data_IF_618468800830
#
_entry.id   IF_618468800830
#
_cell.length_a   1.000
_cell.length_b   1.000
_cell.length_c   1.000
_cell.angle_alpha   90.00
_cell.angle_beta   90.00
_cell.angle_gamma   90.00
#
_symmetry.space_group_name_H-M   'P 1'
#
loop_
_entity.id
_entity.type
_entity.pdbx_description
1 polymer ?
#
# COMPACT_ATOMS: atom_id res chain seq x y z
N UNK A 1 -18.48 0.97 -14.11
CA UNK A 1 -17.95 0.80 -14.02
C UNK A 1 -17.18 1.04 -13.21
N UNK A 2 -17.20 1.05 -13.74
CA UNK A 2 -16.62 1.47 -13.09
C UNK A 2 -15.99 1.65 -12.39
N UNK A 3 -15.96 1.74 -12.36
CA UNK A 3 -15.44 1.69 -11.95
C UNK A 3 -15.09 1.88 -11.06
N UNK A 4 -15.06 2.01 -10.15
CA UNK A 4 -15.16 1.91 -9.72
C UNK A 4 -14.71 1.55 -9.57
N UNK A 5 -15.17 1.49 -9.09
CA UNK A 5 -14.60 1.00 -8.61
C UNK A 5 -14.46 1.01 -7.31
N UNK A 6 -14.52 1.03 -7.58
CA UNK A 6 -13.08 -0.13 -7.27
C UNK A 6 -12.53 0.69 -5.89
N UNK A 7 -12.78 1.76 -5.77
CA UNK A 7 -11.37 2.09 -4.55
C UNK A 7 -12.56 2.40 -3.22
N UNK A 8 -14.07 1.61 -3.69
CA UNK A 8 -15.19 1.89 -2.27
C UNK A 8 -14.66 0.58 -1.17
N UNK A 9 -14.16 0.23 -0.85
CA UNK A 9 -13.98 -0.76 -0.23
C UNK A 9 -12.45 -1.00 0.63
N UNK A 10 -12.07 -2.08 0.12
CA UNK A 10 -11.12 -2.85 0.87
C UNK A 10 -9.93 -3.01 -0.62
N UNK A 11 -8.78 -2.56 0.61
CA UNK A 11 -7.93 -2.85 -0.61
C UNK A 11 -6.51 -3.32 0.59
N UNK A 12 -5.27 -3.41 -0.60
CA UNK A 12 -4.19 -4.79 0.12
C UNK A 12 -3.42 -3.77 0.77
N UNK A 13 -2.54 -3.83 1.95
CA UNK A 13 -1.44 -3.58 1.69
C UNK A 13 -0.67 -4.02 2.92
N UNK A 14 0.90 -3.94 2.47
CA UNK A 14 1.54 -4.78 3.45
C UNK A 14 1.86 -3.80 4.59
N UNK A 15 1.82 -5.10 5.60
CA UNK A 15 1.71 -4.69 6.93
C UNK A 15 3.33 -5.58 7.52
N UNK A 16 4.21 -4.13 8.04
CA UNK A 16 5.55 -4.70 8.88
C UNK A 16 5.46 -5.68 10.02
N UNK A 17 6.18 -6.33 10.25
CA UNK A 17 6.25 -6.52 11.62
C UNK A 17 4.85 -6.53 12.71
N UNK A 18 3.85 -7.72 11.77
CA UNK A 18 2.68 -7.92 12.53
C UNK A 18 2.38 -8.66 13.50
N UNK A 19 1.84 -7.78 14.52
CA UNK A 19 1.49 -8.56 16.08
C UNK A 19 2.33 -7.53 16.58
N UNK A 20 3.08 -6.34 16.52
CA UNK A 20 4.35 -6.58 17.41
C UNK A 20 4.90 -5.46 16.41
N UNK A 21 4.39 -3.84 16.89
CA UNK A 21 4.87 -2.68 16.57
C UNK A 21 4.69 -2.88 15.10
N UNK A 22 3.28 -3.08 14.64
CA UNK A 22 2.64 -2.84 13.30
C UNK A 22 3.04 -1.56 12.78
N UNK A 23 3.23 -1.66 11.12
CA UNK A 23 3.48 -0.37 10.42
C UNK A 23 2.96 -0.69 8.86
N UNK A 24 2.50 0.09 8.20
CA UNK A 24 1.96 0.08 6.85
C UNK A 24 3.28 0.11 6.26
N UNK A 25 3.70 -0.69 5.05
CA UNK A 25 5.06 -0.31 4.58
C UNK A 25 5.50 1.06 3.38
N UNK A 26 5.61 1.39 3.63
CA UNK A 26 5.83 3.15 2.70
C UNK A 26 7.14 2.67 2.19
N UNK A 27 6.69 3.64 1.26
CA UNK A 27 7.32 4.23 -0.31
C UNK A 27 8.05 5.61 -0.13
N UNK A 28 8.96 5.73 -1.15
CA UNK A 28 9.19 7.16 -1.04
C UNK A 28 8.99 7.19 -2.36
N UNK A 29 8.69 8.55 -2.99
CA UNK A 29 8.72 9.04 -4.49
C UNK A 29 9.69 10.28 -4.62
N UNK A 30 11.04 9.84 -5.53
CA UNK A 30 12.06 10.89 -5.32
C UNK A 30 11.44 11.82 -6.59
N UNK A 31 10.50 11.53 -7.80
CA UNK A 31 10.09 12.13 -8.49
C UNK A 31 9.24 13.51 -8.08
N UNK A 32 8.15 12.78 -6.83
CA UNK A 32 7.04 13.79 -6.57
C UNK A 32 7.25 14.21 -5.40
N UNK A 33 8.77 13.96 -4.36
CA UNK A 33 9.28 14.50 -3.17
C UNK A 33 8.01 13.60 -1.97
N UNK A 34 7.40 12.33 -2.17
CA UNK A 34 6.19 12.17 -1.43
C UNK A 34 6.36 10.51 -0.83
N UNK A 35 6.30 10.12 0.14
CA UNK A 35 5.74 9.33 0.64
C UNK A 35 4.64 8.80 0.73
N UNK A 36 4.41 7.76 0.43
CA UNK A 36 3.11 6.59 0.36
C UNK A 36 3.26 5.35 0.57
N UNK A 37 1.97 5.10 1.02
CA UNK A 37 1.70 3.71 1.13
C UNK A 37 0.87 2.92 0.48
N UNK A 38 1.78 2.12 -0.86
CA UNK A 38 0.71 1.44 -1.66
C UNK A 38 0.01 0.58 -1.13
N UNK A 39 -0.85 0.68 -1.91
CA UNK A 39 -2.07 -0.27 -1.81
C UNK A 39 -2.69 -1.02 -3.33
N UNK A 40 -3.01 -1.87 -3.14
CA UNK A 40 -3.50 -2.83 -3.92
C UNK A 40 -4.92 -3.43 -4.41
N UNK A 41 -5.06 -3.55 -5.53
CA UNK A 41 -6.94 -4.02 -5.53
C UNK A 41 -7.48 -5.04 -5.17
N UNK A 42 -6.20 -5.91 -5.78
CA UNK A 42 -6.48 -7.13 -5.31
C UNK A 42 -5.12 -8.31 -5.11
N UNK A 43 -4.98 -9.26 -4.41
CA UNK A 43 -4.09 -9.84 -3.30
C UNK A 43 -2.86 -9.98 -4.32
N UNK A 44 -3.46 -11.03 -5.96
CA UNK A 44 -2.58 -10.69 -7.10
C UNK A 44 -1.49 -9.74 -7.29
N UNK A 45 -2.17 -8.44 -7.42
CA UNK A 45 -1.33 -7.53 -7.88
C UNK A 45 -0.40 -7.66 -6.98
N UNK A 46 -0.94 -7.44 -5.86
CA UNK A 46 0.08 -7.12 -4.31
C UNK A 46 1.17 -8.49 -4.64
N UNK A 47 1.04 -9.34 -4.67
CA UNK A 47 1.99 -10.51 -4.11
C UNK A 47 2.78 -10.22 -5.60
N UNK A 48 2.11 -9.87 -7.13
CA UNK A 48 3.25 -9.63 -8.19
C UNK A 48 4.22 -8.72 -7.91
N UNK A 49 3.79 -7.40 -7.23
CA UNK A 49 4.14 -6.29 -7.16
C UNK A 49 5.76 -6.34 -5.78
N UNK A 50 4.94 -6.97 -5.08
CA UNK A 50 5.85 -7.30 -3.74
C UNK A 50 7.17 -8.20 -4.09
N UNK A 51 7.53 -8.83 -5.35
CA UNK A 51 9.01 -9.81 -5.69
C UNK A 51 9.86 -8.37 -6.35
N UNK A 52 9.44 -7.20 -6.79
CA UNK A 52 10.10 -6.02 -7.22
C UNK A 52 10.12 -5.21 -5.73
N UNK A 53 9.53 -5.10 -5.02
CA UNK A 53 9.45 -4.09 -4.05
C UNK A 53 11.20 -4.05 -3.16
N UNK A 54 11.71 -3.49 -2.92
CA UNK A 54 12.67 -3.61 -1.31
C UNK A 54 12.38 -3.94 -0.23
N UNK A 55 12.86 -5.02 0.05
CA UNK A 55 12.47 -5.50 1.69
C UNK A 55 13.95 -5.54 2.22
N UNK A 56 13.69 -5.45 3.72
CA UNK A 56 14.87 -5.52 4.86
C UNK A 56 14.69 -6.89 5.04
N UNK A 57 16.02 -7.34 5.35
CA UNK A 57 16.24 -8.83 6.18
C UNK A 57 15.57 -8.17 7.45
N UNK A 58 15.53 -9.47 8.03
CA UNK A 58 14.47 -9.42 9.41
C UNK A 58 13.39 -9.05 9.84
N UNK A 59 12.62 -8.30 8.94
CA UNK A 59 11.57 -7.71 9.03
C UNK A 59 10.47 -8.53 8.11
N UNK A 60 9.30 -8.33 8.80
CA UNK A 60 8.17 -10.50 8.53
C UNK A 60 7.24 -8.71 7.54
N UNK A 61 6.71 -8.92 6.63
CA UNK A 61 5.91 -8.99 5.91
C UNK A 61 5.04 -9.28 5.82
N UNK A 62 3.08 -9.18 5.88
CA UNK A 62 2.15 -9.86 5.49
C UNK A 62 1.11 -9.17 5.39
N UNK A 63 0.80 -9.40 4.06
CA UNK A 63 -0.24 -9.01 3.13
C UNK A 63 -1.87 -8.92 4.30
N UNK A 64 -2.54 -7.63 3.84
CA UNK A 64 -3.59 -7.57 5.04
C UNK A 64 -4.41 -6.48 4.07
N UNK A 65 -6.05 -7.21 4.41
CA UNK A 65 -7.34 -5.94 3.33
C UNK A 65 -7.29 -5.37 4.58
N UNK A 66 -7.27 -4.18 4.60
CA UNK A 66 -8.03 -2.90 5.03
C UNK A 66 -8.66 -2.03 4.08
N UNK A 67 -10.13 -1.53 5.37
CA UNK A 67 -10.77 -0.44 4.38
C UNK A 67 -10.34 0.69 3.91
N UNK A 68 -10.66 0.83 2.80
CA UNK A 68 -9.84 2.41 2.35
C UNK A 68 -9.96 3.57 3.21
N UNK A 69 -10.72 3.71 4.10
CA UNK A 69 -10.78 4.81 4.61
C UNK A 69 -10.00 4.70 6.51
N UNK A 70 -10.00 3.58 6.33
CA UNK A 70 -8.52 3.57 7.52
C UNK A 70 -7.57 3.64 7.10
N UNK A 71 -7.16 3.20 6.09
CA UNK A 71 -5.90 3.42 5.48
C UNK A 71 -5.65 4.71 5.12
N UNK A 72 -6.71 5.57 4.53
CA UNK A 72 -6.70 6.81 4.69
C UNK A 72 -6.38 7.79 5.83
N UNK A 73 -6.41 7.34 7.00
CA UNK A 73 -6.47 7.79 8.26
C UNK A 73 -4.98 7.93 8.61
N UNK A 74 -4.38 6.29 8.77
CA UNK A 74 -3.40 6.41 8.80
C UNK A 74 -2.25 6.56 8.06
N UNK A 75 -2.36 7.43 6.51
CA UNK A 75 -1.91 7.52 5.99
C UNK A 75 -1.17 9.21 6.71
N UNK A 76 -2.69 9.69 6.95
CA UNK A 76 -2.57 11.44 7.01
C UNK A 76 -1.41 11.62 8.97
N UNK A 77 -1.88 10.52 9.50
CA UNK A 77 -1.23 10.39 10.94
C UNK A 77 0.55 10.32 10.82
N UNK A 78 0.74 10.14 9.68
CA UNK A 78 2.00 9.57 9.66
C UNK A 78 2.68 10.15 8.40
N UNK A 79 1.89 11.42 7.50
CA UNK A 79 2.33 12.11 6.77
C UNK A 79 2.41 11.31 5.24
N UNK A 80 1.76 10.69 4.86
CA UNK A 80 1.89 9.72 4.18
C UNK A 80 0.59 9.55 3.39
N UNK A 81 0.67 9.37 1.76
CA UNK A 81 -0.37 9.59 0.71
C UNK A 81 -0.42 7.84 0.67
N UNK A 82 -1.88 7.77 0.13
CA UNK A 82 -2.16 6.72 -0.32
C UNK A 82 -2.03 6.24 -1.98
N UNK A 83 -1.11 5.36 -2.33
CA UNK A 83 -0.82 5.42 -3.36
C UNK A 83 -1.62 3.64 -4.40
N UNK A 84 -2.40 3.66 -5.12
CA UNK A 84 -2.79 2.48 -5.94
C UNK A 84 -1.91 2.09 -6.89
N UNK A 85 -1.39 1.02 -6.43
CA UNK A 85 -0.13 0.46 -7.48
C UNK A 85 -0.64 -0.70 -8.27
N UNK A 86 -0.38 -0.80 -9.65
CA UNK A 86 -0.59 -2.10 -10.41
C UNK A 86 0.48 -3.35 -9.71
N UNK A 87 0.25 -4.22 -10.48
CA UNK A 87 0.68 -5.54 -10.62
C UNK A 87 2.50 -5.10 -11.01
N UNK A 88 2.76 -3.83 -11.88
CA UNK A 88 4.10 -3.68 -12.54
C UNK A 88 4.48 -2.42 -11.34
N UNK A 89 4.03 -1.89 -10.27
CA UNK A 89 4.53 -1.29 -9.49
C UNK A 89 4.36 -0.03 -9.78
N UNK A 90 3.56 0.29 -11.05
CA UNK A 90 3.41 1.86 -11.64
C UNK A 90 1.66 2.41 -10.63
N UNK A 91 2.64 3.68 -10.07
CA UNK A 91 1.04 4.04 -9.56
C UNK A 91 -0.08 4.10 -10.48
N UNK A 92 -0.87 4.03 -10.03
CA UNK A 92 -2.57 4.29 -10.96
C UNK A 92 -3.51 5.46 -10.47
N UNK A 93 -3.04 5.45 -9.28
CA UNK A 93 -4.03 6.65 -8.77
C UNK A 93 -3.17 7.16 -7.46
N UNK A 94 -3.24 8.31 -7.08
CA UNK A 94 -2.84 8.76 -5.50
C UNK A 94 -3.95 9.39 -4.70
N UNK A 95 -4.34 8.90 -3.30
CA UNK A 95 -5.66 9.92 -2.81
C UNK A 95 -4.86 10.69 -1.79
#
# INVERSE_FOLDING_TARGET
MAENENITGWVYVFVLNPGKDESFLGLYSEEQDIHFIPAFRTREEANDCFLSLPREKGKKYELQAIHIEELHEAAAKNNCTVAMIDQDGKVIKTE
#
